data_IF_673463213069
#
_entry.id   IF_673463213069
#
_cell.length_a   1.000
_cell.length_b   1.000
_cell.length_c   1.000
_cell.angle_alpha   90.00
_cell.angle_beta   90.00
_cell.angle_gamma   90.00
#
_symmetry.space_group_name_H-M   'P 1'
#
loop_
_entity.id
_entity.type
_entity.pdbx_description
1 polymer ?
#
# COMPACT_ATOMS: atom_id res chain seq x y z
N UNK A 1 -8.41 -4.95 -5.96
CA UNK A 1 -7.25 -4.45 -5.27
C UNK A 1 -6.08 -3.91 -5.83
N UNK A 2 -5.50 -3.30 -5.91
CA UNK A 2 -4.24 -2.19 -6.72
C UNK A 2 -3.35 -2.73 -6.43
N UNK A 3 -2.08 -3.04 -7.09
CA UNK A 3 -0.44 -3.62 -6.89
C UNK A 3 -0.06 -2.65 -7.89
N UNK A 4 1.58 -2.28 -7.20
CA UNK A 4 1.88 -1.78 -7.93
C UNK A 4 3.74 -2.13 -7.37
N UNK A 5 5.00 -1.82 -8.31
CA UNK A 5 6.00 -1.96 -8.08
C UNK A 5 6.64 -0.93 -8.98
N UNK A 6 8.30 -0.16 -8.01
CA UNK A 6 9.19 -0.20 -9.08
C UNK A 6 10.02 -1.57 -9.40
N UNK A 7 11.27 -1.13 -10.37
CA UNK A 7 12.04 -2.26 -11.29
C UNK A 7 12.41 -3.54 -10.01
N UNK A 8 12.82 -2.76 -8.35
CA UNK A 8 13.21 -3.80 -7.39
C UNK A 8 12.21 -5.01 -7.18
N UNK A 9 11.07 -4.40 -7.16
CA UNK A 9 9.46 -5.07 -6.53
C UNK A 9 8.97 -5.88 -7.83
N UNK A 10 9.40 -6.18 -9.12
CA UNK A 10 8.81 -7.06 -10.14
C UNK A 10 8.67 -8.77 -9.75
N UNK A 11 9.82 -8.97 -8.99
CA UNK A 11 9.39 -10.37 -8.90
C UNK A 11 8.77 -10.56 -7.96
N UNK A 12 8.65 -9.91 -6.54
CA UNK A 12 7.59 -9.92 -5.72
C UNK A 12 6.47 -9.92 -5.89
N UNK A 13 6.01 -9.00 -7.21
CA UNK A 13 4.84 -8.51 -7.64
C UNK A 13 3.83 -9.30 -8.03
N UNK A 14 4.84 -10.31 -9.05
CA UNK A 14 4.40 -11.60 -9.72
C UNK A 14 3.75 -12.63 -8.38
N UNK A 15 4.95 -12.29 -7.49
CA UNK A 15 3.58 -13.53 -7.16
C UNK A 15 3.39 -13.22 -6.24
N UNK A 16 2.80 -11.81 -5.95
CA UNK A 16 1.48 -11.75 -5.15
C UNK A 16 0.53 -11.35 -5.98
N UNK A 17 0.20 -11.72 -7.18
CA UNK A 17 -0.50 -11.53 -8.04
C UNK A 17 -1.09 -12.38 -8.49
N UNK A 18 -0.14 -13.51 -8.78
CA UNK A 18 -0.34 -15.10 -8.42
C UNK A 18 -1.20 -15.52 -7.05
N UNK A 19 -0.58 -15.30 -5.97
CA UNK A 19 -0.85 -15.31 -4.77
C UNK A 19 -2.82 -15.25 -4.94
N UNK A 20 -2.97 -13.75 -5.16
CA UNK A 20 -4.39 -13.18 -4.69
C UNK A 20 -5.26 -13.55 -6.34
N UNK A 21 -4.65 -13.94 -7.41
CA UNK A 21 -5.00 -14.39 -8.19
C UNK A 21 -6.12 -15.73 -7.72
N UNK A 22 -5.06 -16.68 -7.49
CA UNK A 22 -5.42 -17.81 -6.62
C UNK A 22 -6.56 -18.12 -5.44
N UNK A 23 -6.85 -16.49 -5.15
CA UNK A 23 -7.67 -16.08 -3.75
C UNK A 23 -8.85 -15.68 -4.70
N UNK A 24 -9.31 -15.71 -5.98
CA UNK A 24 -10.36 -14.51 -6.46
C UNK A 24 -10.23 -13.39 -6.40
N UNK A 25 -9.18 -12.78 -5.70
CA UNK A 25 -9.27 -11.45 -5.86
C UNK A 25 -8.63 -10.74 -7.32
N UNK A 26 -10.00 -9.71 -7.45
CA UNK A 26 -9.18 -8.86 -8.93
C UNK A 26 -8.40 -8.18 -8.38
N UNK A 27 -7.38 -8.16 -9.25
CA UNK A 27 -6.27 -7.38 -9.05
C UNK A 27 -5.88 -6.32 -10.54
N UNK A 28 -5.86 -5.27 -9.88
CA UNK A 28 -5.31 -3.91 -11.37
C UNK A 28 -3.98 -3.60 -10.90
N UNK A 29 -2.77 -4.11 -11.99
CA UNK A 29 -1.66 -3.73 -11.80
C UNK A 29 -1.09 -2.61 -12.54
N UNK A 30 -0.62 -1.65 -12.03
CA UNK A 30 -0.05 -0.58 -12.41
C UNK A 30 1.09 -0.85 -13.15
N UNK A 31 1.97 -1.65 -12.59
CA UNK A 31 3.28 -1.82 -13.30
C UNK A 31 4.31 -1.70 -12.35
N UNK A 32 5.69 -1.50 -12.26
CA UNK A 32 5.83 -1.02 -14.04
C UNK A 32 6.04 -2.74 -14.49
N UNK A 33 6.61 -3.09 -15.43
CA UNK A 33 6.38 -4.11 -16.18
C UNK A 33 7.71 -4.85 -16.79
N UNK A 34 8.45 -4.36 -16.44
CA UNK A 34 10.59 -4.08 -17.07
C UNK A 34 11.55 -4.22 -15.64
N UNK A 35 12.21 -4.51 -16.40
CA UNK A 35 13.57 -4.60 -15.25
C UNK A 35 14.38 -3.43 -15.53
N UNK A 36 13.83 -2.41 -16.37
CA UNK A 36 14.33 -1.19 -16.58
C UNK A 36 14.47 -0.13 -15.51
N UNK A 37 15.03 0.57 -14.78
CA UNK A 37 14.65 1.25 -13.96
C UNK A 37 13.58 2.76 -13.77
N UNK A 38 12.69 2.41 -12.91
CA UNK A 38 11.92 3.71 -12.92
C UNK A 38 11.68 4.22 -11.67
N UNK A 39 10.75 5.81 -11.95
CA UNK A 39 11.26 6.04 -10.08
C UNK A 39 10.09 5.80 -9.73
N UNK A 40 10.17 5.20 -8.07
CA UNK A 40 8.72 5.08 -7.10
C UNK A 40 7.88 5.74 -7.40
N UNK A 41 7.79 7.24 -6.89
CA UNK A 41 6.94 8.13 -6.88
C UNK A 41 5.84 8.06 -8.44
N UNK A 42 6.36 7.73 -9.24
CA UNK A 42 5.35 7.64 -10.28
C UNK A 42 4.07 6.10 -10.22
N UNK A 43 5.29 5.76 -9.80
CA UNK A 43 4.04 4.20 -9.40
C UNK A 43 3.44 4.55 -8.12
N UNK A 44 4.09 5.24 -7.36
CA UNK A 44 3.29 5.54 -6.23
C UNK A 44 1.97 6.17 -6.40
N UNK A 45 2.00 7.40 -7.20
CA UNK A 45 0.89 8.27 -7.75
C UNK A 45 -0.14 7.27 -8.69
N UNK A 46 0.23 6.61 -9.49
CA UNK A 46 -0.97 5.71 -10.33
C UNK A 46 -1.36 4.92 -9.39
N UNK A 47 -0.98 4.32 -8.46
CA UNK A 47 -1.74 3.00 -7.29
C UNK A 47 -2.17 4.24 -6.40
N UNK A 48 -1.89 4.84 -6.36
CA UNK A 48 -2.63 5.97 -5.12
C UNK A 48 -4.14 6.44 -5.52
N UNK A 49 -4.29 6.90 -6.65
CA UNK A 49 -5.35 7.46 -7.88
C UNK A 49 -5.94 6.56 -8.06
N UNK A 50 -5.34 5.00 -8.39
CA UNK A 50 -6.56 4.08 -8.48
C UNK A 50 -7.33 3.60 -7.24
N UNK A 51 -6.39 3.63 -6.28
CA UNK A 51 -6.86 2.85 -5.00
C UNK A 51 -7.93 4.38 -4.54
N UNK A 52 -8.14 4.66 -4.92
CA UNK A 52 -9.27 6.09 -4.28
C UNK A 52 -10.01 6.04 -5.45
N UNK A 53 -9.87 5.94 -6.81
CA UNK A 53 -11.17 5.92 -7.47
C UNK A 53 -11.71 4.20 -7.46
N UNK A 54 -11.26 3.11 -7.65
CA UNK A 54 -11.80 2.10 -7.07
C UNK A 54 -12.41 2.09 -5.56
N UNK A 55 -11.93 2.70 -4.66
CA UNK A 55 -12.32 2.79 -3.04
C UNK A 55 -11.80 0.96 -2.78
N UNK A 56 -10.91 0.88 -3.19
CA UNK A 56 -10.37 -0.40 -2.62
C UNK A 56 -9.00 -0.95 -2.27
N UNK A 57 -8.53 -1.66 -1.40
CA UNK A 57 -6.58 -1.69 -0.87
C UNK A 57 -5.50 -1.69 -2.03
N UNK A 58 -4.70 -1.15 -1.60
CA UNK A 58 -3.54 -1.22 -2.49
C UNK A 58 -2.31 -1.85 -1.96
N UNK A 59 -1.32 -2.10 -2.64
CA UNK A 59 -0.35 -2.59 -2.60
C UNK A 59 1.03 -1.69 -3.41
N UNK A 60 2.10 -1.56 -2.54
CA UNK A 60 3.52 -0.79 -3.14
C UNK A 60 4.43 -1.52 -2.69
N UNK A 61 5.77 -1.76 -4.20
CA UNK A 61 6.49 -2.18 -3.81
C UNK A 61 7.76 -1.77 -4.36
N UNK A 62 8.80 -1.85 -3.24
CA UNK A 62 10.28 -0.83 -4.14
C UNK A 62 11.41 -1.63 -2.83
N UNK A 63 12.56 -1.30 -2.90
CA UNK A 63 13.64 -2.22 -2.70
C UNK A 63 13.56 -2.43 -0.83
N UNK A 64 13.12 -1.06 -0.56
CA UNK A 64 12.46 -1.32 1.22
C UNK A 64 11.30 -0.92 1.31
N UNK A 65 10.17 -0.41 0.60
CA UNK A 65 8.91 -0.23 1.18
C UNK A 65 9.15 1.35 1.78
N UNK A 66 10.27 1.94 1.61
CA UNK A 66 9.85 3.07 2.60
C UNK A 66 9.73 4.70 1.80
N UNK A 67 10.48 4.53 0.50
CA UNK A 67 10.41 5.87 -0.49
C UNK A 67 8.79 5.86 -1.39
N UNK A 68 8.25 4.58 -1.51
CA UNK A 68 7.45 4.01 -2.31
C UNK A 68 6.20 4.97 -1.47
N UNK A 69 6.28 4.50 -0.11
CA UNK A 69 5.35 4.67 1.02
C UNK A 69 5.40 6.29 1.27
N UNK A 70 6.62 7.11 1.46
CA UNK A 70 6.41 8.49 1.53
C UNK A 70 5.55 9.10 0.29
N UNK A 71 6.06 8.73 -0.78
CA UNK A 71 5.47 9.24 -2.05
C UNK A 71 3.96 9.38 -1.88
N UNK A 72 3.30 8.09 -1.89
CA UNK A 72 1.94 8.09 -1.75
C UNK A 72 1.02 8.34 -0.53
N UNK A 73 1.96 8.46 0.06
CA UNK A 73 0.92 9.66 1.57
C UNK A 73 1.06 10.80 1.31
N UNK A 74 2.07 11.36 0.06
CA UNK A 74 1.24 12.82 -0.58
C UNK A 74 -0.01 13.13 -0.99
N UNK A 75 -0.25 11.84 -1.25
CA UNK A 75 -1.50 12.01 -2.18
C UNK A 75 -2.72 11.85 -0.92
N UNK A 76 -3.71 13.28 -1.02
CA UNK A 76 -4.38 13.17 -0.38
C UNK A 76 -5.13 11.76 -0.30
N UNK A 77 -5.97 11.55 1.16
CA UNK A 77 -6.87 10.27 1.04
C UNK A 77 -6.42 9.09 1.28
N UNK A 78 -4.70 9.41 1.19
CA UNK A 78 -3.86 7.90 0.76
C UNK A 78 -3.63 7.87 2.58
N UNK A 79 -3.32 6.34 3.32
CA UNK A 79 -2.37 6.08 4.09
C UNK A 79 -1.50 4.84 3.96
N UNK A 80 -0.81 5.47 3.68
CA UNK A 80 0.56 4.03 3.16
C UNK A 80 1.06 3.26 4.29
N UNK A 81 0.97 2.61 4.95
CA UNK A 81 1.78 1.81 5.83
C UNK A 81 2.68 0.97 5.33
N UNK A 82 4.17 1.11 5.94
CA UNK A 82 5.56 0.55 5.25
C UNK A 82 5.09 -1.14 6.77
N UNK A 83 4.93 -1.66 6.48
CA UNK A 83 5.22 -3.63 6.99
C UNK A 83 6.00 -4.37 6.83
N UNK A 84 6.61 -5.05 8.00
CA UNK A 84 7.98 -5.60 7.88
C UNK A 84 7.06 -6.79 8.53
N UNK A 85 6.12 -6.77 9.31
CA UNK A 85 5.36 -7.76 9.60
C UNK A 85 4.19 -7.96 9.76
N UNK A 86 3.21 -9.27 9.53
CA UNK A 86 1.72 -9.56 9.59
C UNK A 86 1.42 -8.63 10.80
N UNK A 87 1.84 -8.87 11.84
CA UNK A 87 1.54 -7.89 12.47
C UNK A 87 1.58 -6.22 12.42
N UNK A 88 2.37 -5.58 11.88
CA UNK A 88 1.90 -4.45 11.61
C UNK A 88 1.03 -3.93 10.45
N UNK A 89 0.68 -5.00 9.92
CA UNK A 89 -0.39 -5.16 8.63
C UNK A 89 -1.42 -5.21 9.25
N UNK A 90 -1.99 -6.05 10.19
CA UNK A 90 -2.93 -5.90 10.86
C UNK A 90 -3.10 -4.59 12.06
N UNK A 91 -2.21 -3.82 12.74
CA UNK A 91 -2.18 -2.50 13.61
C UNK A 91 -2.61 -1.44 12.55
N UNK A 92 -1.88 -1.68 11.19
CA UNK A 92 -2.18 -0.38 10.12
C UNK A 92 -3.82 -0.71 9.78
N UNK A 93 -3.95 -1.77 9.40
CA UNK A 93 -5.63 -1.51 9.21
C UNK A 93 -6.52 -1.53 10.29
N UNK A 94 -6.14 -2.26 11.71
CA UNK A 94 -7.28 -1.85 12.87
C UNK A 94 -7.53 -0.64 13.32
N UNK A 95 -6.24 0.32 13.26
CA UNK A 95 -6.14 1.34 14.51
C UNK A 95 -5.65 2.79 13.31
N UNK A 96 -5.32 2.31 12.26
CA UNK A 96 -4.90 3.75 10.88
C UNK A 96 -5.68 3.35 9.75
N UNK A 97 -7.07 2.75 9.80
CA UNK A 97 -7.43 2.35 8.39
C UNK A 97 -6.40 2.49 7.52
N UNK A 98 -5.46 2.44 7.34
CA UNK A 98 -4.57 2.17 6.23
C UNK A 98 -5.13 1.56 4.66
N UNK A 99 -5.18 1.93 3.57
CA UNK A 99 -5.77 1.54 2.49
C UNK A 99 -4.70 1.43 0.99
N UNK A 100 -3.46 1.33 1.79
CA UNK A 100 -2.16 0.74 1.27
C UNK A 100 -1.03 0.22 1.94
N UNK A 101 -0.60 -1.21 1.35
CA UNK A 101 0.46 -1.53 2.46
C UNK A 101 1.62 -1.17 1.58
N UNK A 102 2.78 -1.32 2.31
CA UNK A 102 4.00 -0.57 1.48
C UNK A 102 5.23 -1.72 1.74
N UNK A 103 5.74 -2.72 1.31
CA UNK A 103 6.72 -3.70 1.23
C UNK A 103 7.81 -3.22 0.68
N UNK A 104 8.96 -4.08 1.06
CA UNK A 104 10.38 -3.83 0.65
C UNK A 104 11.02 -5.34 0.03
N UNK A 105 10.92 -5.56 -0.90
CA UNK A 105 11.33 -6.34 -2.13
C UNK A 105 12.76 -7.26 -1.89
N UNK A 106 13.66 -6.32 -0.85
CA UNK A 106 14.51 -6.80 -0.62
C UNK A 106 15.01 -7.03 0.52
N UNK A 107 14.11 -6.48 1.75
CA UNK A 107 13.89 -6.93 2.94
C UNK A 107 13.12 -7.94 3.60
N UNK A 108 12.57 -8.58 2.88
CA UNK A 108 11.02 -9.43 2.92
C UNK A 108 11.27 -10.57 2.30
N UNK A 109 11.45 -11.63 3.21
CA UNK A 109 11.03 -12.78 1.96
C UNK A 109 9.76 -13.52 1.67
N UNK A 110 9.59 -14.23 0.40
CA UNK A 110 8.42 -14.11 0.07
C UNK A 110 7.33 -14.47 0.57
N UNK A 111 7.18 -15.42 1.39
CA UNK A 111 6.72 -16.12 2.46
C UNK A 111 5.81 -14.98 3.45
N UNK A 112 6.78 -14.21 4.07
CA UNK A 112 6.61 -13.11 4.70
C UNK A 112 5.94 -12.03 4.29
N UNK A 113 5.99 -11.63 2.89
CA UNK A 113 5.27 -10.39 1.96
C UNK A 113 3.87 -11.31 1.91
N UNK A 114 3.57 -12.48 1.41
CA UNK A 114 2.50 -12.80 1.26
C UNK A 114 1.45 -12.96 2.33
N UNK A 115 1.81 -13.26 3.50
CA UNK A 115 1.63 -13.24 4.93
C UNK A 115 0.94 -11.88 5.38
N UNK A 116 1.80 -10.73 4.78
CA UNK A 116 1.53 -9.25 5.20
C UNK A 116 0.76 -8.82 4.12
N UNK A 117 0.53 -9.03 3.38
CA UNK A 117 -0.84 -9.09 2.15
C UNK A 117 -1.95 -9.67 2.27
N UNK A 118 -1.77 -10.76 2.85
CA UNK A 118 -3.10 -11.38 3.71
C UNK A 118 -3.64 -11.00 4.41
N UNK A 119 -2.30 -10.60 5.68
CA UNK A 119 -3.59 -9.62 6.80
C UNK A 119 -3.75 -8.76 6.62
N UNK A 120 -3.19 -7.88 5.59
CA UNK A 120 -3.93 -6.57 5.19
C UNK A 120 -5.27 -6.68 4.43
N UNK A 121 -5.18 -7.29 3.61
CA UNK A 121 -6.56 -7.52 3.13
C UNK A 121 -7.64 -8.03 3.59
N UNK A 122 -7.60 -8.91 4.39
CA UNK A 122 -8.68 -9.76 5.50
C UNK A 122 -8.58 -9.11 7.25
N UNK A 123 -8.30 -7.84 7.27
CA UNK A 123 -8.41 -7.18 9.04
C UNK A 123 -9.21 -5.82 8.38
N UNK A 124 -9.63 -5.68 9.13
CA UNK A 124 -10.92 -4.60 8.88
C UNK A 124 -10.79 -3.24 9.89
N UNK A 125 -10.98 -2.50 9.71
CA UNK A 125 -10.48 -1.31 10.55
C UNK A 125 -11.95 -1.47 11.61
N UNK A 126 -11.04 -1.33 13.35
CA UNK A 126 -11.71 -1.45 14.52
C UNK A 126 -12.63 0.22 14.78
N UNK A 127 -12.00 0.93 14.01
CA UNK A 127 -12.63 2.06 14.51
C UNK A 127 -12.64 2.88 15.86
N UNK A 128 -13.72 2.70 16.65
CA UNK A 128 -13.60 3.16 18.28
C UNK A 128 -12.76 4.38 18.59
N UNK A 129 -11.97 3.75 19.61
CA UNK A 129 -11.12 4.78 19.59
C UNK A 129 -10.12 5.23 18.45
N UNK A 130 -9.88 4.86 17.47
CA UNK A 130 -8.90 5.29 16.53
C UNK A 130 -9.61 6.08 15.45
N UNK A 131 -10.89 6.21 15.29
CA UNK A 131 -11.78 6.79 14.78
C UNK A 131 -11.41 8.08 14.65
N UNK A 132 -11.43 8.54 15.79
CA UNK A 132 -11.03 10.57 15.88
C UNK A 132 -9.69 10.56 15.66
N UNK A 133 -8.67 9.56 16.05
CA UNK A 133 -7.45 9.58 15.13
C UNK A 133 -7.23 10.07 13.76
N UNK A 134 -8.44 9.13 13.12
CA UNK A 134 -8.27 8.68 11.62
C UNK A 134 -8.57 9.77 11.02
N UNK A 135 -9.87 10.77 11.29
CA UNK A 135 -10.53 12.18 11.18
C UNK A 135 -9.59 13.32 11.36
N UNK A 136 -8.91 13.11 12.40
CA UNK A 136 -7.68 14.18 12.02
C UNK A 136 -6.72 14.13 11.33
N UNK A 137 -6.22 12.80 10.93
CA UNK A 137 -5.40 12.56 10.03
C UNK A 137 -6.16 13.32 8.32
N UNK A 138 -7.37 13.51 8.51
CA UNK A 138 -7.94 14.19 7.52
C UNK A 138 -8.08 15.52 7.44
N UNK A 139 -7.77 16.05 8.62
CA UNK A 139 -7.95 17.27 8.66
C UNK A 139 -6.86 18.05 8.64
N UNK A 140 -5.58 17.34 9.22
CA UNK A 140 -4.06 17.65 8.27
C UNK A 140 -4.23 17.68 7.12
N UNK A 141 -4.52 17.02 6.25
CA UNK A 141 -4.57 17.13 4.82
C UNK A 141 -5.18 18.12 4.39
N UNK A 142 -6.26 18.49 4.99
CA UNK A 142 -6.93 19.90 4.41
C UNK A 142 -6.60 21.38 4.47
N UNK A 143 -5.84 21.31 5.94
CA UNK A 143 -5.12 22.25 6.83
C UNK A 143 -3.77 22.67 5.54
N UNK A 144 -3.18 21.34 5.08
CA UNK A 144 -2.30 21.51 3.97
C UNK A 144 -2.57 21.86 3.00
N UNK A 145 -3.91 21.79 2.02
CA UNK A 145 -4.13 22.56 0.92
C UNK A 145 -4.89 23.82 0.97
N UNK A 146 -5.12 24.11 2.06
CA UNK A 146 -5.76 25.65 2.16
C UNK A 146 -4.22 26.63 2.80
N UNK A 147 -3.38 25.97 2.54
CA UNK A 147 -1.73 26.98 2.65
C UNK A 147 -0.76 26.79 1.66
N UNK A 148 -1.26 25.96 0.24
CA UNK A 148 -0.66 25.81 -0.48
C UNK A 148 -1.45 27.05 -1.51
#
# INVERSE_FOLDING_TARGET
MVIGSDHAGIELKADLVDMLAARQVEVHDCGTFSSQAVDYPDIAELVAEKVLDLNCPGILICGTGIGIAIAANKIPGIRAAVCLTPEMARLAREHNDANIVSIGARLLEKETAREIVNTFLYTSFQAGRHQARVEKLKTLERKCRERS
#
